data_IF_643252076152
#
_entry.id   IF_643252076152
#
_cell.length_a   1.000
_cell.length_b   1.000
_cell.length_c   1.000
_cell.angle_alpha   90.00
_cell.angle_beta   90.00
_cell.angle_gamma   90.00
#
_symmetry.space_group_name_H-M   'P 1'
#
loop_
_entity.id
_entity.type
_entity.pdbx_description
1 polymer ?
#
# COMPACT_ATOMS: atom_id res chain seq x y z
N UNK A 1 20.39 -16.33 -10.16
CA UNK A 1 20.09 -15.77 -8.86
C UNK A 1 19.81 -14.54 -8.35
N UNK A 2 20.71 -14.30 -7.73
CA UNK A 2 21.35 -12.80 -6.74
C UNK A 2 21.18 -12.00 -7.64
N UNK A 3 21.96 -11.83 -9.15
CA UNK A 3 21.50 -10.22 -9.65
C UNK A 3 20.02 -10.16 -10.10
N UNK A 4 19.00 -10.99 -10.47
CA UNK A 4 17.67 -11.09 -10.93
C UNK A 4 17.27 -10.22 -9.61
N UNK A 5 17.05 -11.11 -7.93
CA UNK A 5 16.71 -10.81 -6.84
C UNK A 5 17.05 -9.06 -6.63
N UNK A 6 18.45 -8.58 -6.87
CA UNK A 6 18.99 -7.54 -6.54
C UNK A 6 17.78 -6.20 -7.55
N UNK A 7 18.28 -6.91 -8.75
CA UNK A 7 17.26 -6.00 -10.01
C UNK A 7 15.90 -5.91 -9.35
N UNK A 8 14.88 -6.69 -9.37
CA UNK A 8 13.55 -6.94 -8.90
C UNK A 8 13.05 -5.66 -7.65
N UNK A 9 14.71 -6.03 -6.77
CA UNK A 9 14.42 -5.25 -5.28
C UNK A 9 14.50 -3.51 -5.72
N UNK A 10 15.60 -2.87 -6.88
CA UNK A 10 16.13 -1.64 -7.57
C UNK A 10 14.48 -1.18 -7.93
N UNK A 11 14.11 -2.01 -9.15
CA UNK A 11 12.71 -1.68 -9.27
C UNK A 11 11.61 -1.79 -8.99
N UNK A 12 11.38 -2.32 -7.72
CA UNK A 12 10.59 -2.48 -6.92
C UNK A 12 10.29 -0.53 -5.90
N UNK A 13 11.36 -0.35 -5.20
CA UNK A 13 11.61 0.76 -4.57
C UNK A 13 11.71 1.72 -6.03
N UNK A 14 12.30 2.13 -6.91
CA UNK A 14 11.86 3.01 -7.96
C UNK A 14 10.27 3.22 -8.29
N UNK A 15 9.69 2.06 -8.43
CA UNK A 15 8.16 2.33 -8.61
C UNK A 15 7.36 2.74 -7.42
N UNK A 16 8.10 2.28 -6.12
CA UNK A 16 7.54 2.96 -5.10
C UNK A 16 7.95 4.47 -4.77
N UNK A 17 9.06 4.75 -5.11
CA UNK A 17 9.17 6.60 -5.33
C UNK A 17 8.31 7.06 -6.05
N UNK A 18 8.52 6.76 -6.89
CA UNK A 18 6.87 7.39 -8.01
C UNK A 18 5.63 7.23 -7.48
N UNK A 19 5.57 6.18 -7.04
CA UNK A 19 3.90 6.54 -6.53
C UNK A 19 3.83 7.66 -5.46
N UNK A 20 5.02 7.14 -4.52
CA UNK A 20 5.13 8.29 -3.18
C UNK A 20 4.99 9.87 -3.68
N UNK A 21 5.45 10.44 -4.79
CA UNK A 21 6.05 11.45 -5.55
C UNK A 21 4.33 11.76 -5.97
N UNK A 22 3.64 10.73 -6.30
CA UNK A 22 2.23 10.94 -7.14
C UNK A 22 1.15 11.04 -6.07
N UNK A 23 1.47 10.74 -4.94
CA UNK A 23 0.38 10.79 -3.94
C UNK A 23 0.63 12.03 -3.37
N UNK A 24 1.88 12.28 -2.92
CA UNK A 24 2.33 13.99 -2.28
C UNK A 24 1.75 14.98 -3.42
N UNK A 25 1.96 14.88 -4.84
CA UNK A 25 0.84 15.56 -5.40
C UNK A 25 -0.10 15.58 -5.77
N UNK A 26 -1.27 16.81 -4.79
CA UNK A 26 -2.77 16.34 -4.32
C UNK A 26 -3.40 15.93 -5.55
N UNK A 27 -3.43 15.99 -7.02
CA UNK A 27 -3.42 15.38 -8.13
C UNK A 27 -4.06 13.37 -8.05
N UNK A 28 -3.30 12.89 -7.36
CA UNK A 28 -3.71 11.36 -7.10
C UNK A 28 -3.77 10.95 -5.82
N UNK A 29 -4.90 11.45 -4.61
CA UNK A 29 -5.22 10.72 -3.54
C UNK A 29 -4.87 9.25 -3.73
N UNK A 30 -4.63 8.27 -2.73
CA UNK A 30 -4.53 6.63 -2.98
C UNK A 30 -5.62 6.58 -2.51
N UNK A 31 -6.40 5.74 -2.94
CA UNK A 31 -8.01 4.83 -2.47
C UNK A 31 -7.86 3.96 -2.33
N UNK A 32 -8.28 3.13 -1.87
CA UNK A 32 -8.38 1.45 -1.54
C UNK A 32 -10.28 0.98 -1.30
N UNK A 33 -9.96 0.40 -1.91
CA UNK A 33 -11.75 -0.67 -1.42
C UNK A 33 -12.12 -0.89 0.17
N UNK A 34 -13.12 -0.05 0.39
CA UNK A 34 -13.44 0.15 1.60
C UNK A 34 -14.54 0.17 1.61
N UNK A 35 -15.87 -0.34 2.61
CA UNK A 35 -16.81 -0.06 3.65
C UNK A 35 -16.81 0.48 4.64
N UNK A 36 -17.42 1.60 4.91
CA UNK A 36 -18.32 2.13 5.89
C UNK A 36 -19.46 1.67 5.96
N UNK A 37 -19.71 1.13 7.09
CA UNK A 37 -20.72 0.71 8.07
C UNK A 37 -22.03 2.32 8.94
N UNK A 38 -22.43 2.75 8.02
CA UNK A 38 -22.82 3.80 8.41
C UNK A 38 -24.27 3.40 9.14
N UNK A 39 -24.20 2.94 10.71
CA UNK A 39 -24.86 1.95 11.56
C UNK A 39 -24.66 1.12 12.86
N UNK A 40 -23.85 2.08 13.95
CA UNK A 40 -23.48 1.41 15.16
C UNK A 40 -22.89 2.68 15.96
N UNK A 41 -24.17 3.55 16.93
CA UNK A 41 -24.53 4.28 17.77
C UNK A 41 -25.33 5.18 17.60
N UNK A 42 -26.34 5.35 18.23
CA UNK A 42 -27.48 5.77 18.69
C UNK A 42 -27.33 7.62 18.14
N UNK A 43 -27.60 7.75 16.63
CA UNK A 43 -27.98 8.84 16.52
C UNK A 43 -29.01 8.98 16.05
N UNK A 44 -30.58 9.52 16.60
CA UNK A 44 -31.80 9.42 16.53
C UNK A 44 -32.38 11.00 16.18
N UNK A 45 -32.66 11.11 14.73
CA UNK A 45 -32.67 12.53 14.30
C UNK A 45 -32.60 12.61 12.83
N UNK A 46 -33.59 11.99 11.80
CA UNK A 46 -34.07 13.16 11.11
C UNK A 46 -33.69 13.30 9.47
N UNK A 47 -34.41 12.67 8.31
CA UNK A 47 -33.97 13.69 7.01
C UNK A 47 -33.15 12.92 6.21
N UNK A 48 -33.42 12.33 5.39
CA UNK A 48 -33.90 11.97 4.17
C UNK A 48 -32.10 12.42 2.99
N UNK A 49 -31.41 11.58 2.70
CA UNK A 49 -30.39 12.13 1.59
C UNK A 49 -30.37 10.61 0.75
N UNK A 50 -31.24 10.50 0.32
CA UNK A 50 -31.08 9.15 -0.88
C UNK A 50 -30.50 9.69 -2.01
N UNK A 51 -29.74 9.28 -2.16
CA UNK A 51 -28.48 8.70 -3.12
C UNK A 51 -27.14 9.18 -2.41
N UNK A 52 -26.52 8.31 -2.20
CA UNK A 52 -24.63 7.74 -1.79
C UNK A 52 -24.75 7.25 -3.00
N UNK A 53 -24.07 7.10 -3.84
CA UNK A 53 -23.21 6.51 -5.02
C UNK A 53 -22.15 5.62 -4.77
N UNK A 54 -22.04 4.22 -5.27
CA UNK A 54 -20.88 3.62 -5.43
C UNK A 54 -20.10 3.91 -3.75
N UNK A 55 -20.54 3.36 -2.78
CA UNK A 55 -19.77 2.98 -1.47
C UNK A 55 -18.80 1.83 -1.62
N UNK A 56 -17.87 1.93 -2.83
CA UNK A 56 -16.92 0.80 -3.10
C UNK A 56 -15.61 1.51 -2.73
N UNK A 57 -14.66 2.39 -2.67
CA UNK A 57 -13.67 3.45 -2.37
C UNK A 57 -13.52 4.59 -1.56
N UNK A 58 -12.70 3.97 -0.39
CA UNK A 58 -12.12 4.98 0.93
C UNK A 58 -11.00 5.49 0.28
N UNK A 59 -10.88 6.42 0.13
CA UNK A 59 -9.77 7.81 0.05
C UNK A 59 -8.72 8.09 1.20
N UNK A 60 -7.41 7.89 1.15
CA UNK A 60 -6.55 8.01 2.00
C UNK A 60 -6.04 9.50 2.54
N UNK A 61 -6.19 9.89 3.44
CA UNK A 61 -5.44 11.48 3.51
C UNK A 61 -3.60 11.17 2.76
N UNK A 62 -3.31 12.33 2.68
CA UNK A 62 -1.71 12.29 1.87
C UNK A 62 -0.62 11.26 3.06
N UNK A 63 -0.90 12.13 4.57
CA UNK A 63 -0.07 11.00 5.29
C UNK A 63 -0.48 9.33 5.57
N UNK A 64 -1.49 9.02 5.37
CA UNK A 64 -2.35 7.74 5.28
C UNK A 64 -1.52 6.95 4.33
N UNK A 65 -1.56 7.67 3.16
CA UNK A 65 -1.21 7.49 1.81
C UNK A 65 0.15 7.28 1.89
N UNK A 66 0.93 8.03 2.19
CA UNK A 66 2.69 8.04 2.04
C UNK A 66 2.96 6.94 3.40
N UNK A 67 2.18 6.65 4.23
CA UNK A 67 2.71 5.26 5.42
C UNK A 67 2.31 4.14 4.66
N UNK A 68 0.79 3.78 3.85
CA UNK A 68 1.16 2.63 3.06
C UNK A 68 2.15 2.13 1.89
N UNK A 69 2.87 3.38 1.34
CA UNK A 69 3.62 3.05 0.09
C UNK A 69 5.34 3.09 1.24
N UNK A 70 5.82 3.54 2.29
CA UNK A 70 6.79 3.18 3.40
C UNK A 70 6.77 2.02 3.78
N UNK A 71 4.93 1.46 4.14
CA UNK A 71 5.01 0.00 4.46
C UNK A 71 5.66 -0.76 3.38
N UNK A 72 5.04 -0.73 2.44
CA UNK A 72 5.15 -1.73 0.49
C UNK A 72 6.57 -1.34 0.54
N UNK A 73 7.36 -0.22 0.58
CA UNK A 73 9.05 -0.59 0.37
C UNK A 73 9.61 -1.14 1.21
N UNK A 74 9.45 -1.22 2.79
CA UNK A 74 9.38 -2.01 3.62
C UNK A 74 9.49 -3.73 3.22
N UNK A 75 8.89 -3.70 3.29
CA UNK A 75 8.54 -5.21 2.48
C UNK A 75 9.36 -5.72 1.44
N UNK A 76 9.03 -4.68 0.53
CA UNK A 76 9.86 -5.16 -0.79
C UNK A 76 11.50 -5.22 -0.43
N UNK A 77 12.02 -4.46 0.42
CA UNK A 77 13.27 -4.62 1.05
C UNK A 77 13.60 -6.14 1.89
N UNK A 78 12.30 -6.54 2.62
CA UNK A 78 12.61 -7.61 3.51
C UNK A 78 12.81 -8.92 2.64
N UNK A 79 11.38 -8.81 1.37
CA UNK A 79 11.43 -10.46 0.86
C UNK A 79 12.89 -10.27 -0.27
N UNK A 80 13.55 -9.01 0.08
CA UNK A 80 14.86 -8.93 -1.06
C UNK A 80 16.19 -9.83 0.13
N UNK A 81 16.11 -9.02 1.46
CA UNK A 81 16.87 -10.15 1.94
C UNK A 81 16.64 -11.44 2.45
N UNK A 82 15.66 -12.15 2.75
CA UNK A 82 15.01 -13.38 2.50
C UNK A 82 15.57 -14.07 1.57
N UNK A 83 15.31 -13.77 0.13
CA UNK A 83 15.87 -14.22 -0.57
C UNK A 83 16.83 -14.54 -1.09
N UNK A 84 17.82 -13.34 -0.44
CA UNK A 84 18.92 -13.57 -0.41
C UNK A 84 19.36 -14.62 0.93
N UNK A 85 19.15 -14.28 1.71
CA UNK A 85 19.54 -15.34 2.88
C UNK A 85 18.69 -17.15 2.77
N UNK A 86 17.94 -17.44 1.88
CA UNK A 86 17.79 -18.66 1.23
C UNK A 86 18.60 -19.00 0.20
N UNK A 87 19.28 -18.40 -0.10
CA UNK A 87 19.80 -18.57 -1.68
C UNK A 87 21.25 -18.95 -0.77
N UNK A 88 21.95 -17.91 0.19
CA UNK A 88 22.90 -18.51 0.68
C UNK A 88 22.78 -19.47 1.53
N UNK A 89 21.97 -19.69 2.17
CA UNK A 89 21.76 -21.25 3.15
C UNK A 89 21.27 -22.40 1.89
N UNK A 90 21.16 -22.44 0.68
CA UNK A 90 20.68 -23.30 0.54
C UNK A 90 22.31 -23.82 -0.38
N UNK A 91 23.00 -22.53 -1.01
CA UNK A 91 24.49 -23.00 -1.47
C UNK A 91 25.71 -23.55 -0.90
N UNK A 92 25.50 -23.44 0.88
CA UNK A 92 26.31 -23.44 1.61
C UNK A 92 26.17 -24.62 2.57
N UNK A 93 25.13 -24.79 3.25
CA UNK A 93 24.72 -25.83 4.10
C UNK A 93 24.21 -27.00 3.10
N UNK A 94 24.39 -27.52 1.98
CA UNK A 94 24.27 -28.98 1.29
C UNK A 94 24.93 -29.54 1.72
#
# INVERSE_FOLDING_TARGET
>A
MIKKNQKEKTDGLAENEKLRLAAADSARRLRIEGSCRSGGGDVSGTTSASGLGNASTVELSAAAGSTVFDIRAGIIADQAALKALQSYVMSVCR
#
